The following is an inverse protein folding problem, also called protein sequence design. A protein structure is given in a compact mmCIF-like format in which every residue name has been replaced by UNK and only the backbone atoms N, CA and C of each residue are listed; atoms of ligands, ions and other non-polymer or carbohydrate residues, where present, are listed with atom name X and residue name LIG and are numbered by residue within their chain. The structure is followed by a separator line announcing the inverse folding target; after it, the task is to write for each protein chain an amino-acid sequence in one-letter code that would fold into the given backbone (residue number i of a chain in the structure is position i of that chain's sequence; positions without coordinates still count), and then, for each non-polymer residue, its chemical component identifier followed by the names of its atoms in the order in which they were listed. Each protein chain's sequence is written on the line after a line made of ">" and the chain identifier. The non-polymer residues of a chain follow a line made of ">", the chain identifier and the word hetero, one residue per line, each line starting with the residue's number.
data_IF_711748498888
#
_entry.id   IF_711748498888
#
_cell.length_a   1.000
_cell.length_b   1.000
_cell.length_c   1.000
_cell.angle_alpha   90.00
_cell.angle_beta   90.00
_cell.angle_gamma   90.00
#
_symmetry.space_group_name_H-M   'P 1'
#
loop_
_entity.id
_entity.type
_entity.pdbx_description
1 polymer ?
#
# COMPACT_ATOMS: atom_id res chain seq x y z
N UNK A 1 -8.41 -2.79 5.66
CA UNK A 1 -6.83 -3.15 5.35
C UNK A 1 -5.86 -1.89 5.79
N UNK A 2 -6.53 -0.99 6.10
CA UNK A 2 -4.91 -0.36 7.17
C UNK A 2 -5.07 -0.59 8.50
N UNK A 3 -6.12 -1.30 9.84
CA UNK A 3 -5.54 -2.02 9.99
C UNK A 3 -4.46 -3.39 10.52
N UNK A 4 -4.25 -4.24 8.89
CA UNK A 4 -3.58 -5.02 9.16
C UNK A 4 -2.29 -5.02 8.88
N UNK A 5 -2.09 -4.06 9.03
CA UNK A 5 -0.29 -3.07 8.51
C UNK A 5 0.05 -2.00 9.83
N UNK A 6 -0.68 -2.11 10.47
CA UNK A 6 -0.34 -1.26 12.22
C UNK A 6 -0.22 0.35 11.63
N UNK A 7 -0.51 0.82 10.49
CA UNK A 7 -0.54 2.12 9.80
C UNK A 7 1.39 2.46 9.34
N UNK A 8 1.78 1.07 8.85
CA UNK A 8 2.64 1.05 8.16
C UNK A 8 2.79 0.73 6.67
N UNK A 9 3.75 1.06 6.04
CA UNK A 9 4.06 1.03 4.54
C UNK A 9 4.39 -0.71 4.73
N UNK A 10 3.82 -1.48 3.70
CA UNK A 10 4.64 -2.58 3.21
C UNK A 10 5.96 -3.12 2.68
N UNK A 11 6.20 -2.23 2.55
CA UNK A 11 7.29 -2.17 1.37
C UNK A 11 8.16 -1.71 2.45
N UNK A 12 8.25 -0.62 2.81
CA UNK A 12 9.42 0.29 3.83
C UNK A 12 9.07 -0.22 5.06
N UNK A 13 8.34 -0.77 5.51
CA UNK A 13 7.21 -0.90 7.58
C UNK A 13 7.88 0.65 7.98
N UNK A 14 7.29 1.51 6.89
CA UNK A 14 7.69 3.16 7.64
C UNK A 14 6.42 3.61 8.24
N UNK A 15 6.05 3.74 9.42
CA UNK A 15 4.42 4.16 10.12
C UNK A 15 4.04 5.28 9.45
N UNK A 16 3.11 5.75 9.16
CA UNK A 16 2.24 6.26 8.75
C UNK A 16 2.52 8.05 9.82
N UNK A 17 2.82 8.04 10.81
CA UNK A 17 3.26 9.19 11.76
C UNK A 17 4.57 9.73 10.75
N UNK A 18 5.45 9.23 10.13
CA UNK A 18 6.40 9.22 9.17
C UNK A 18 6.27 10.19 8.53
N UNK A 19 5.26 9.95 7.67
CA UNK A 19 4.45 10.41 6.28
C UNK A 19 3.20 11.29 6.90
N UNK A 20 3.21 12.27 6.88
CA UNK A 20 2.15 13.22 7.59
C UNK A 20 1.33 12.97 5.99
N UNK A 21 0.85 12.32 5.26
CA UNK A 21 -0.15 12.03 4.35
C UNK A 21 -0.63 10.60 4.32
N UNK A 22 -2.20 10.33 4.10
CA UNK A 22 -2.77 8.96 3.96
C UNK A 22 -1.41 8.17 3.23
N UNK A 23 -1.54 6.89 3.16
CA UNK A 23 -0.97 5.99 2.36
C UNK A 23 -2.03 5.66 1.52
N UNK A 24 -1.19 5.48 0.19
CA UNK A 24 -1.52 5.36 -0.86
C UNK A 24 -1.94 3.16 -1.33
N UNK A 25 -3.01 2.75 -1.80
CA UNK A 25 -3.17 1.84 -2.17
C UNK A 25 -2.87 1.75 -3.80
N UNK A 26 -1.73 0.51 -3.60
CA UNK A 26 -1.42 0.10 -4.99
C UNK A 26 -1.57 -1.21 -5.15
N UNK A 27 -1.86 -1.55 -6.58
CA UNK A 27 -1.89 -2.86 -7.59
C UNK A 27 -0.68 -3.36 -7.27
N UNK A 28 -0.07 -4.40 -6.52
CA UNK A 28 1.09 -4.91 -7.12
C UNK A 28 1.39 -5.83 -8.26
N UNK A 29 0.35 -6.13 -8.59
CA UNK A 29 0.31 -6.54 -10.19
C UNK A 29 -0.58 -5.34 -11.04
N UNK A 30 -0.02 -4.86 -11.79
CA UNK A 30 -1.11 -3.79 -12.48
C UNK A 30 -2.20 -3.99 -13.21
N UNK A 31 -3.48 -3.57 -13.56
CA UNK A 31 -4.82 -4.67 -14.23
C UNK A 31 -4.16 -4.82 -15.85
N UNK A 32 -3.62 -3.76 -16.15
CA UNK A 32 -3.50 -4.03 -17.64
C UNK A 32 -2.31 -5.12 -18.14
N UNK A 33 -1.73 -6.10 -16.75
CA UNK A 33 -0.85 -7.40 -16.67
C UNK A 33 -1.27 -8.49 -15.97
N UNK A 34 -2.92 -8.39 -16.26
CA UNK A 34 -4.04 -9.37 -15.59
C UNK A 34 -3.90 -9.46 -14.07
N UNK A 35 -3.55 -8.19 -13.42
CA UNK A 35 -4.01 -8.04 -12.22
C UNK A 35 -5.45 -7.97 -11.53
N UNK A 36 -5.89 -7.93 -10.22
CA UNK A 36 -6.93 -8.14 -9.76
C UNK A 36 -6.98 -6.94 -8.82
N UNK A 37 -8.43 -6.86 -8.81
CA UNK A 37 -8.50 -5.69 -7.72
C UNK A 37 -9.20 -6.39 -6.29
N UNK A 38 -8.62 -7.88 -6.09
CA UNK A 38 -8.59 -8.05 -4.77
C UNK A 38 -7.79 -7.41 -4.15
N UNK A 39 -8.36 -7.82 -2.81
CA UNK A 39 -7.24 -7.10 -1.57
C UNK A 39 -6.04 -8.02 -0.76
N UNK A 40 -5.74 -9.10 -1.91
CA UNK A 40 -4.36 -9.70 -2.15
C UNK A 40 -3.44 -9.27 -2.88
N UNK A 41 -4.14 -8.56 -3.54
CA UNK A 41 -3.48 -7.74 -4.98
C UNK A 41 -3.01 -5.91 -4.92
N UNK A 42 -3.76 -6.16 -3.56
CA UNK A 42 -3.68 -4.34 -3.23
C UNK A 42 -2.46 -4.54 -1.98
N UNK A 43 -1.52 -3.60 -1.84
CA UNK A 43 -0.77 -3.22 -1.63
C UNK A 43 -0.81 -2.16 -0.53
N UNK A 44 -0.09 -1.44 0.68
CA UNK A 44 -1.13 0.29 0.75
C UNK A 44 0.53 0.30 1.23
N UNK A 45 1.09 1.62 0.49
CA UNK A 45 2.20 1.96 0.35
C UNK A 45 2.41 3.75 0.86
N UNK A 46 3.70 3.95 0.89
CA UNK A 46 3.94 5.36 1.39
C UNK A 46 3.72 6.17 0.06
N UNK A 47 4.01 7.53 0.16
CA UNK A 47 3.67 8.21 -1.20
C UNK A 47 5.27 7.85 -2.13
N UNK A 48 6.23 7.59 -1.04
CA UNK A 48 7.78 7.45 -1.19
C UNK A 48 7.88 5.82 -2.18
N UNK A 49 6.99 5.14 -1.74
CA UNK A 49 7.19 3.53 -2.41
C UNK A 49 6.40 3.18 -3.19
N UNK A 50 5.10 4.29 -3.79
CA UNK A 50 4.51 4.27 -5.02
C UNK A 50 4.72 4.78 -6.04
#
# INVERSE_FOLDING_TARGET
>A
MAQRVNYRCEYCQAPEAVFNFPFEVEHIVPLSRQGSNDEANLALVCHSCS
#
